data_IF_302524589894
#
_entry.id   IF_302524589894
#
_cell.length_a   1.000
_cell.length_b   1.000
_cell.length_c   1.000
_cell.angle_alpha   90.00
_cell.angle_beta   90.00
_cell.angle_gamma   90.00
#
_symmetry.space_group_name_H-M   'P 1'
#
loop_
_entity.id
_entity.type
_entity.pdbx_description
1 polymer ?
#
# COMPACT_ATOMS: atom_id res chain seq x y z
N UNK A 1 8.16 7.66 16.46
CA UNK A 1 7.25 7.81 15.90
C UNK A 1 6.30 6.38 15.47
N UNK A 2 4.97 6.06 15.71
CA UNK A 2 4.96 4.43 15.53
C UNK A 2 3.31 4.63 15.08
N UNK A 3 2.69 3.70 14.24
CA UNK A 3 1.31 4.11 14.27
C UNK A 3 0.28 3.33 15.17
N UNK A 4 -0.61 4.23 15.86
CA UNK A 4 -1.20 3.66 16.68
C UNK A 4 -2.39 2.41 15.91
N UNK A 5 -2.02 1.73 16.79
CA UNK A 5 -3.06 -0.06 16.11
C UNK A 5 -4.53 0.35 16.13
N UNK A 6 -5.02 0.79 16.58
CA UNK A 6 -6.64 1.73 16.36
C UNK A 6 -6.68 2.54 15.12
N UNK A 7 -6.10 3.56 15.30
CA UNK A 7 -6.52 4.82 14.53
C UNK A 7 -5.41 4.94 13.25
N UNK A 8 -4.38 4.36 13.42
CA UNK A 8 -3.27 4.80 12.24
C UNK A 8 -2.78 5.96 12.47
N UNK A 9 -3.08 6.86 13.19
CA UNK A 9 -2.27 7.81 13.52
C UNK A 9 -0.91 7.81 14.12
N UNK A 10 -0.05 8.85 13.47
CA UNK A 10 1.18 8.86 14.25
C UNK A 10 1.52 8.78 15.78
N UNK A 11 1.74 8.25 16.93
CA UNK A 11 2.00 8.61 18.26
C UNK A 11 3.66 8.20 18.43
N UNK A 12 3.24 8.89 19.63
CA UNK A 12 5.42 8.76 20.14
C UNK A 12 5.67 7.26 20.32
N UNK A 13 6.98 7.68 19.54
CA UNK A 13 7.71 6.20 19.80
C UNK A 13 9.05 6.78 20.59
N UNK A 14 10.18 6.31 19.84
CA UNK A 14 11.65 6.78 20.35
C UNK A 14 11.58 8.64 20.22
N UNK A 15 11.10 8.92 19.22
CA UNK A 15 10.93 10.62 19.74
C UNK A 15 9.61 10.60 19.98
N UNK A 16 9.41 11.54 21.20
CA UNK A 16 8.25 11.72 21.68
C UNK A 16 7.67 13.03 21.46
N UNK A 17 8.49 14.53 20.77
CA UNK A 17 8.08 15.34 20.22
C UNK A 17 8.72 15.69 18.73
N UNK A 18 8.06 16.35 18.08
CA UNK A 18 8.38 17.08 16.91
C UNK A 18 8.27 18.76 17.09
N UNK A 19 9.02 19.48 15.72
CA UNK A 19 9.04 20.87 15.64
C UNK A 19 8.71 20.78 13.92
N UNK A 20 8.52 21.69 13.17
CA UNK A 20 8.25 21.62 12.00
C UNK A 20 8.08 23.29 11.78
N UNK A 21 9.70 23.41 10.93
CA UNK A 21 9.55 24.81 10.41
C UNK A 21 8.70 25.46 9.48
N UNK A 22 8.45 26.87 9.32
CA UNK A 22 7.36 27.37 8.69
C UNK A 22 7.67 27.14 7.30
N UNK A 23 8.53 27.10 6.53
CA UNK A 23 8.72 26.46 5.20
C UNK A 23 8.26 24.68 5.35
N UNK A 24 8.47 24.42 5.96
CA UNK A 24 7.66 22.99 6.50
C UNK A 24 8.53 21.83 5.97
N UNK A 25 9.68 21.87 5.44
CA UNK A 25 11.03 21.86 5.32
C UNK A 25 11.70 21.01 5.85
N UNK A 26 11.66 21.62 7.85
CA UNK A 26 12.75 20.97 8.32
C UNK A 26 12.00 20.18 9.70
N UNK A 27 11.92 19.33 10.16
CA UNK A 27 11.43 18.19 10.62
C UNK A 27 12.59 18.01 12.29
N UNK A 28 12.36 18.37 13.32
CA UNK A 28 13.18 18.25 13.92
C UNK A 28 12.48 17.70 15.34
N UNK A 29 12.94 16.36 15.70
CA UNK A 29 12.46 15.45 16.55
C UNK A 29 12.90 15.69 17.55
N UNK A 30 12.56 15.62 18.99
CA UNK A 30 12.96 15.20 20.06
C UNK A 30 12.82 13.56 20.70
N UNK A 31 13.95 13.21 21.09
CA UNK A 31 14.37 11.67 21.42
C UNK A 31 13.98 11.53 23.18
N UNK A 32 13.59 10.43 23.42
CA UNK A 32 13.40 10.22 24.86
C UNK A 32 15.00 10.12 25.30
N UNK A 33 14.96 10.32 26.73
CA UNK A 33 16.68 10.22 27.21
C UNK A 33 16.68 8.63 27.98
N UNK A 34 15.48 7.61 27.97
CA UNK A 34 15.71 6.29 28.49
C UNK A 34 15.31 5.57 27.35
N UNK A 35 15.38 5.74 26.27
CA UNK A 35 15.72 4.83 25.08
C UNK A 35 16.79 4.06 24.73
N UNK A 36 16.75 2.62 24.89
CA UNK A 36 18.09 1.84 24.75
C UNK A 36 17.84 0.75 23.74
N UNK A 37 18.87 0.21 23.38
CA UNK A 37 18.99 -1.21 22.72
C UNK A 37 19.06 -2.23 24.08
N UNK A 38 19.18 -3.25 23.47
CA UNK A 38 18.77 -4.78 24.49
C UNK A 38 20.27 -4.94 24.72
N UNK A 39 21.01 -4.15 24.97
CA UNK A 39 22.82 -4.26 25.05
C UNK A 39 22.75 -3.50 26.23
N UNK A 40 22.14 -2.34 26.33
CA UNK A 40 22.06 -1.22 27.21
C UNK A 40 22.77 0.07 26.50
N UNK A 41 23.21 0.06 24.80
CA UNK A 41 23.56 1.27 24.87
C UNK A 41 22.43 2.23 24.63
N UNK A 42 22.63 3.68 24.42
CA UNK A 42 21.65 4.54 24.50
C UNK A 42 21.12 4.33 23.11
N UNK A 43 19.93 5.21 22.83
CA UNK A 43 19.53 5.46 21.44
C UNK A 43 19.51 6.77 21.22
N UNK A 44 20.68 7.56 21.38
CA UNK A 44 20.92 8.78 20.73
C UNK A 44 20.39 9.72 19.22
N UNK A 45 20.75 10.38 18.67
CA UNK A 45 20.35 11.19 17.86
C UNK A 45 21.70 10.84 16.42
N UNK A 46 22.82 9.94 16.76
CA UNK A 46 23.72 9.72 16.53
C UNK A 46 23.01 8.64 15.77
N UNK A 47 22.83 7.19 16.80
CA UNK A 47 22.36 6.24 16.58
C UNK A 47 21.19 6.04 15.59
N UNK A 48 20.20 7.32 15.58
CA UNK A 48 18.96 7.61 14.90
C UNK A 48 20.10 7.46 13.32
N UNK A 49 20.57 8.51 13.26
CA UNK A 49 21.67 9.08 12.05
C UNK A 49 21.96 8.14 11.17
N UNK A 50 22.76 7.18 11.86
CA UNK A 50 22.88 5.74 11.40
C UNK A 50 22.35 5.14 11.18
N UNK A 51 20.84 4.79 11.04
CA UNK A 51 20.35 3.56 11.07
C UNK A 51 19.76 4.31 9.11
N UNK A 52 19.39 5.71 9.60
CA UNK A 52 18.90 6.01 8.35
C UNK A 52 20.14 6.36 7.16
N UNK A 53 21.29 6.46 7.81
CA UNK A 53 22.61 6.53 6.84
C UNK A 53 22.99 4.74 6.43
N UNK A 54 22.46 3.96 7.09
CA UNK A 54 22.44 2.27 6.99
C UNK A 54 21.62 1.56 5.92
N UNK A 55 20.29 2.07 5.81
CA UNK A 55 19.19 1.94 5.07
C UNK A 55 19.26 2.67 3.59
N UNK A 56 19.99 3.98 3.71
CA UNK A 56 20.04 4.31 2.43
C UNK A 56 21.32 3.66 1.91
N UNK A 57 22.65 3.57 2.80
CA UNK A 57 23.60 2.63 1.51
C UNK A 57 23.65 1.80 1.51
N UNK A 58 22.31 0.20 1.83
CA UNK A 58 22.30 -0.79 1.63
C UNK A 58 21.62 -1.17 0.12
N UNK A 59 22.19 -1.72 -0.95
CA UNK A 59 21.84 -1.88 -2.27
C UNK A 59 20.79 -2.58 -2.05
N UNK A 60 19.49 -2.37 -3.03
CA UNK A 60 18.44 -2.50 -3.04
C UNK A 60 17.40 -2.63 -1.58
N UNK A 61 17.38 -1.73 -0.79
CA UNK A 61 17.28 -1.89 0.79
C UNK A 61 15.77 -1.63 0.14
N UNK A 62 14.47 -2.64 0.49
CA UNK A 62 13.46 -2.48 0.41
C UNK A 62 13.13 -0.57 0.94
N UNK A 63 11.43 -0.05 0.56
CA UNK A 63 11.35 0.96 1.17
C UNK A 63 12.36 2.22 1.44
N UNK A 64 13.83 1.97 1.19
CA UNK A 64 14.68 3.56 1.18
C UNK A 64 14.00 4.53 0.28
N UNK A 65 14.00 4.25 -0.84
CA UNK A 65 12.99 5.18 -1.25
C UNK A 65 12.07 6.18 -0.95
N UNK A 66 11.39 5.78 0.07
CA UNK A 66 10.03 6.51 0.42
C UNK A 66 10.59 7.63 1.29
N UNK A 67 12.39 7.82 1.49
CA UNK A 67 12.50 8.58 2.38
C UNK A 67 13.92 9.37 1.00
N UNK A 68 13.75 9.37 0.42
CA UNK A 68 14.51 10.29 -1.16
C UNK A 68 13.77 11.73 -0.84
N UNK A 69 12.69 11.83 -0.75
CA UNK A 69 12.48 13.25 0.31
C UNK A 69 13.06 13.89 1.00
N UNK A 70 14.14 13.39 1.41
CA UNK A 70 15.44 13.78 2.29
C UNK A 70 16.87 14.78 1.60
N UNK A 71 16.58 15.49 1.98
CA UNK A 71 17.64 16.41 0.94
C UNK A 71 19.02 15.42 0.65
N UNK A 72 19.58 15.38 -0.50
CA UNK A 72 20.41 14.12 -0.98
C UNK A 72 20.54 13.08 -1.10
N UNK A 73 19.21 12.50 -0.34
CA UNK A 73 19.14 10.98 0.01
C UNK A 73 19.21 10.02 -1.29
N UNK A 74 18.42 10.46 -2.01
CA UNK A 74 18.36 10.04 -3.59
C UNK A 74 19.70 9.84 -4.21
N UNK A 75 20.58 11.28 -4.03
CA UNK A 75 21.55 11.23 -4.96
C UNK A 75 22.47 10.20 -3.87
N UNK A 76 22.60 10.42 -3.09
CA UNK A 76 23.45 9.30 -2.22
C UNK A 76 22.96 7.95 -2.25
N UNK A 77 21.69 7.22 -1.87
CA UNK A 77 21.53 6.00 -2.14
C UNK A 77 21.49 5.37 -3.64
N UNK A 78 21.78 6.37 -4.47
CA UNK A 78 21.94 6.05 -6.35
C UNK A 78 23.73 6.04 -6.58
N UNK A 79 24.62 6.44 -5.41
CA UNK A 79 26.00 6.53 -5.29
C UNK A 79 26.53 7.54 -6.24
N UNK A 80 25.89 8.99 -6.61
CA UNK A 80 26.38 9.90 -7.14
C UNK A 80 26.24 11.42 -6.28
N UNK A 81 25.54 11.17 -5.08
CA UNK A 81 25.80 11.98 -3.55
C UNK A 81 26.76 11.94 -2.37
N UNK A 82 26.98 12.19 -1.79
CA UNK A 82 28.05 11.78 -0.67
C UNK A 82 26.91 12.04 0.68
N UNK A 83 27.66 10.96 1.69
CA UNK A 83 26.81 11.61 3.04
C UNK A 83 26.63 12.55 3.86
N UNK A 84 27.66 13.68 3.40
CA UNK A 84 27.39 14.79 4.37
C UNK A 84 26.50 15.89 3.67
N UNK A 85 26.01 15.54 1.95
CA UNK A 85 24.82 16.18 1.82
C UNK A 85 23.49 15.65 1.94
N UNK A 86 23.30 14.28 2.35
CA UNK A 86 22.23 14.18 3.33
C UNK A 86 21.69 14.93 4.28
N UNK A 87 20.56 15.38 4.32
CA UNK A 87 19.83 16.54 5.07
C UNK A 87 19.26 15.78 6.50
N UNK A 88 20.44 14.84 7.41
CA UNK A 88 20.33 14.25 8.79
C UNK A 88 21.18 15.27 9.42
N UNK A 89 20.41 15.54 10.08
CA UNK A 89 21.64 16.80 11.11
C UNK A 89 20.93 16.53 12.51
N UNK A 90 22.31 16.09 13.25
CA UNK A 90 22.28 15.55 14.38
C UNK A 90 22.57 16.96 15.37
N UNK A 91 21.79 17.74 16.44
CA UNK A 91 21.20 19.21 16.81
C UNK A 91 22.42 19.16 18.02
N UNK A 92 22.00 17.94 19.09
CA UNK A 92 22.12 17.64 20.42
C UNK A 92 21.91 15.79 20.53
N UNK A 93 22.60 14.99 21.97
CA UNK A 93 22.26 14.10 21.50
C UNK A 93 20.95 13.39 22.07
N UNK A 94 19.88 14.31 22.35
CA UNK A 94 18.68 13.67 22.02
C UNK A 94 17.50 14.67 20.83
N UNK A 95 18.71 15.07 20.32
CA UNK A 95 17.82 16.53 18.90
C UNK A 95 18.59 15.81 17.62
N UNK A 96 17.40 15.28 16.65
CA UNK A 96 17.99 15.46 14.94
C UNK A 96 16.55 16.03 14.47
N UNK A 97 17.53 16.40 13.15
CA UNK A 97 16.51 17.50 12.43
C UNK A 97 16.57 16.79 10.76
N UNK A 98 15.78 16.16 10.27
CA UNK A 98 15.56 16.14 9.02
C UNK A 98 15.20 16.87 8.16
N UNK A 99 16.16 17.09 6.91
CA UNK A 99 15.80 18.17 5.82
C UNK A 99 15.59 17.38 4.89
N UNK A 100 14.17 18.14 4.22
CA UNK A 100 13.47 17.86 2.76
C UNK A 100 13.83 18.76 1.79
N UNK A 101 13.59 17.80 0.16
CA UNK A 101 13.78 18.70 -1.07
C UNK A 101 12.21 19.82 -0.41
N UNK A 102 11.30 19.13 -0.49
CA UNK A 102 10.09 20.22 -0.72
C UNK A 102 9.11 19.77 0.73
N UNK A 103 8.39 20.37 0.67
CA UNK A 103 7.75 20.67 1.96
C UNK A 103 6.39 18.96 2.15
N UNK A 104 6.63 18.42 3.39
CA UNK A 104 6.02 17.04 3.63
C UNK A 104 5.15 16.94 4.54
N UNK A 105 3.74 16.97 4.69
CA UNK A 105 3.05 17.20 5.96
C UNK A 105 2.38 15.67 6.74
N UNK A 106 3.13 14.69 5.40
CA UNK A 106 3.16 13.38 6.03
C UNK A 106 3.98 12.55 6.36
N UNK A 107 5.22 13.13 6.19
CA UNK A 107 6.61 12.65 6.36
C UNK A 107 6.14 11.69 7.66
N UNK A 108 5.34 12.78 8.94
CA UNK A 108 5.85 11.68 10.01
C UNK A 108 5.08 10.63 10.07
N UNK A 109 4.12 10.12 9.28
CA UNK A 109 3.27 8.77 8.78
C UNK A 109 4.65 8.15 7.79
N UNK A 110 4.87 8.29 6.84
CA UNK A 110 6.32 7.63 6.56
C UNK A 110 6.96 6.89 8.19
N UNK A 111 7.63 7.46 8.19
CA UNK A 111 8.37 7.77 9.64
C UNK A 111 7.71 6.46 10.48
N UNK A 112 6.50 6.41 10.48
CA UNK A 112 5.75 5.34 11.10
C UNK A 112 6.27 3.85 10.47
N UNK A 113 6.47 3.63 9.44
CA UNK A 113 7.13 2.57 8.79
C UNK A 113 7.80 1.28 9.32
N UNK A 114 7.79 0.24 9.71
CA UNK A 114 8.50 -0.37 10.18
C UNK A 114 10.41 -0.47 9.82
N UNK A 115 10.43 0.06 8.64
CA UNK A 115 11.54 -0.02 7.16
C UNK A 115 12.68 1.16 8.30
N UNK A 116 11.76 1.84 8.85
CA UNK A 116 12.63 3.46 9.63
C UNK A 116 12.89 3.07 11.11
N UNK A 117 12.92 1.80 11.49
CA UNK A 117 12.89 1.33 12.78
C UNK A 117 14.76 1.30 13.02
N UNK A 118 15.03 1.84 14.44
CA UNK A 118 16.52 2.56 14.74
C UNK A 118 17.01 0.91 15.22
N UNK A 119 18.24 0.44 14.49
CA UNK A 119 18.13 -0.68 14.70
C UNK A 119 20.50 -0.31 14.48
N UNK A 120 20.77 -1.80 15.51
CA UNK A 120 21.90 -1.61 15.92
C UNK A 120 23.10 -2.50 14.85
N UNK A 121 24.16 -2.00 14.70
CA UNK A 121 25.54 -2.59 13.72
C UNK A 121 25.30 -3.61 13.75
N UNK A 122 24.93 -4.41 15.34
CA UNK A 122 25.07 -5.94 15.55
C UNK A 122 23.92 -6.44 15.31
N UNK A 123 23.42 -7.28 14.53
CA UNK A 123 22.22 -7.92 14.17
C UNK A 123 21.47 -8.69 15.29
N UNK A 124 22.13 -8.67 16.59
CA UNK A 124 21.37 -9.73 17.47
C UNK A 124 21.51 -8.61 18.62
N UNK A 125 21.41 -7.28 18.24
CA UNK A 125 20.85 -6.08 19.90
C UNK A 125 19.73 -5.16 18.98
N UNK A 126 19.04 -5.41 19.78
CA UNK A 126 17.32 -5.04 19.05
C UNK A 126 16.73 -3.85 20.32
N UNK A 127 16.13 -2.70 19.07
CA UNK A 127 15.33 -1.29 20.24
C UNK A 127 14.23 -1.75 20.32
N UNK A 128 13.77 -3.14 20.27
CA UNK A 128 11.91 -2.78 20.39
C UNK A 128 11.93 -3.60 21.54
N UNK A 129 10.56 -3.92 21.81
CA UNK A 129 9.86 -4.46 22.68
C UNK A 129 10.02 -5.84 23.34
N UNK A 130 10.80 -6.76 22.17
CA UNK A 130 11.32 -8.08 22.03
C UNK A 130 12.46 -8.50 21.57
N UNK A 131 13.66 -9.48 21.74
CA UNK A 131 14.44 -9.74 21.33
C UNK A 131 14.32 -11.09 20.74
N UNK A 132 14.98 -11.21 19.86
CA UNK A 132 15.30 -12.92 19.24
C UNK A 132 16.02 -13.67 19.86
N UNK A 133 15.33 -14.43 20.12
CA UNK A 133 15.84 -15.80 21.26
C UNK A 133 16.44 -17.00 20.55
N UNK A 134 15.76 -17.23 19.52
CA UNK A 134 15.64 -18.31 18.35
C UNK A 134 15.10 -18.52 17.50
N UNK A 135 15.66 -18.82 16.10
CA UNK A 135 15.07 -19.34 15.06
C UNK A 135 15.69 -20.63 14.28
N UNK A 136 14.60 -21.78 14.46
CA UNK A 136 15.09 -22.68 14.02
C UNK A 136 13.88 -23.74 13.87
N UNK A 137 13.68 -24.56 12.71
CA UNK A 137 13.16 -25.25 12.15
C UNK A 137 11.60 -24.97 11.88
N UNK A 138 11.48 -23.36 11.71
CA UNK A 138 10.40 -22.63 11.20
C UNK A 138 9.35 -22.15 12.41
N UNK A 139 10.22 -22.20 14.05
CA UNK A 139 9.80 -22.13 15.25
C UNK A 139 10.76 -20.39 15.24
N UNK A 140 10.24 -19.64 15.61
CA UNK A 140 10.50 -18.02 16.20
C UNK A 140 10.47 -17.80 17.70
N UNK A 141 11.55 -17.69 18.52
CA UNK A 141 10.92 -17.55 19.99
C UNK A 141 11.17 -15.89 19.85
N UNK A 142 10.67 -14.96 20.21
CA UNK A 142 10.65 -13.78 21.20
C UNK A 142 10.93 -13.78 22.31
N UNK A 143 11.58 -12.99 23.40
CA UNK A 143 11.74 -12.70 24.61
C UNK A 143 11.24 -11.36 24.88
N UNK A 144 10.91 -10.89 25.68
CA UNK A 144 10.57 -9.70 26.52
C UNK A 144 12.01 -8.74 26.60
N UNK A 145 12.23 -7.61 26.01
CA UNK A 145 13.00 -6.74 26.24
C UNK A 145 13.22 -5.98 27.20
N UNK A 146 14.35 -6.35 28.52
CA UNK A 146 13.52 -5.80 29.79
C UNK A 146 14.56 -4.28 29.57
N UNK A 147 15.43 -3.85 28.73
CA UNK A 147 15.77 -2.30 28.38
C UNK A 147 15.01 -1.77 27.67
N UNK A 148 14.07 -2.42 27.26
CA UNK A 148 12.83 -1.24 26.15
C UNK A 148 12.08 -0.18 26.97
N UNK A 149 12.34 0.85 26.25
CA UNK A 149 11.86 1.51 27.31
C UNK A 149 10.47 2.01 27.63
N UNK A 150 9.58 1.45 27.45
CA UNK A 150 8.09 1.15 27.57
C UNK A 150 7.78 -0.22 28.30
N UNK A 151 8.47 -1.18 28.27
CA UNK A 151 8.52 -2.12 29.12
C UNK A 151 7.62 -2.84 30.10
N UNK A 152 7.39 -1.85 31.02
CA UNK A 152 6.26 -1.61 32.05
C UNK A 152 4.67 -2.21 31.49
N UNK A 153 4.68 -1.71 30.05
CA UNK A 153 3.06 -1.80 29.04
C UNK A 153 3.33 -3.35 28.23
N UNK A 154 4.81 -4.04 28.60
CA UNK A 154 4.85 -4.99 27.42
C UNK A 154 4.38 -6.40 28.68
N UNK A 155 3.44 -7.54 28.38
CA UNK A 155 3.05 -7.91 29.44
C UNK A 155 3.13 -9.54 29.03
N UNK A 156 3.44 -9.75 27.65
CA UNK A 156 3.87 -10.47 27.13
C UNK A 156 5.44 -11.52 27.73
N UNK A 157 5.94 -12.61 28.32
CA UNK A 157 7.29 -12.51 28.78
C UNK A 157 7.85 -13.18 27.19
N UNK A 158 6.87 -13.84 26.72
CA UNK A 158 7.32 -14.86 25.29
C UNK A 158 6.63 -15.12 24.86
N UNK A 159 6.41 -15.03 23.12
CA UNK A 159 6.15 -15.16 22.06
C UNK A 159 6.48 -16.46 21.15
N UNK A 160 6.04 -17.49 20.84
CA UNK A 160 6.41 -18.29 19.94
C UNK A 160 5.74 -18.10 18.74
N UNK A 161 6.26 -18.05 17.73
CA UNK A 161 5.77 -18.36 16.13
C UNK A 161 6.16 -19.56 15.32
N UNK A 162 4.97 -20.01 14.98
CA UNK A 162 5.11 -21.24 14.04
C UNK A 162 4.80 -20.80 12.64
N UNK A 163 5.46 -21.14 11.83
CA UNK A 163 5.79 -20.99 10.34
C UNK A 163 4.84 -22.21 9.91
N UNK A 164 3.97 -22.08 9.16
CA UNK A 164 3.19 -23.58 8.20
C UNK A 164 2.29 -22.34 7.40
N UNK A 165 2.42 -23.08 6.41
CA UNK A 165 1.13 -23.21 4.90
C UNK A 165 0.16 -24.49 4.91
N UNK A 166 0.38 -24.88 5.47
CA UNK A 166 -1.19 -25.88 6.25
C UNK A 166 -1.93 -25.58 6.85
N UNK A 167 -3.02 -25.80 5.84
CA UNK A 167 -4.31 -24.94 6.09
C UNK A 167 -5.11 -26.06 7.20
N UNK A 168 -4.97 -27.28 7.32
CA UNK A 168 -5.60 -28.34 8.18
C UNK A 168 -4.89 -28.01 9.34
N UNK A 169 -3.98 -27.91 9.24
CA UNK A 169 -2.63 -28.47 10.85
C UNK A 169 -2.99 -26.44 11.52
N UNK A 170 -3.27 -25.55 10.92
CA UNK A 170 -3.38 -24.63 11.56
C UNK A 170 -4.94 -24.59 12.20
N UNK A 171 -5.78 -25.10 11.50
CA UNK A 171 -7.54 -25.06 11.75
C UNK A 171 -7.31 -26.14 13.16
N UNK A 172 -6.47 -27.46 13.00
CA UNK A 172 -6.44 -28.33 14.66
C UNK A 172 -5.61 -27.58 15.32
N UNK A 173 -4.29 -26.72 15.05
CA UNK A 173 -3.47 -26.13 16.12
C UNK A 173 -4.76 -25.36 16.85
N UNK A 174 -5.16 -24.05 16.43
CA UNK A 174 -6.29 -23.31 16.77
C UNK A 174 -7.03 -23.49 17.53
N UNK A 175 -8.07 -25.12 17.11
CA UNK A 175 -9.01 -25.46 17.83
C UNK A 175 -9.09 -26.25 19.17
N UNK A 176 -7.42 -26.68 19.30
CA UNK A 176 -7.19 -27.29 20.37
C UNK A 176 -6.53 -26.33 21.88
N UNK A 177 -6.27 -25.21 20.90
CA UNK A 177 -5.61 -24.17 22.04
C UNK A 177 -4.27 -23.89 21.87
N UNK A 178 -3.25 -24.44 20.88
CA UNK A 178 -2.19 -24.86 20.88
C UNK A 178 -1.68 -23.60 20.10
N UNK A 179 -2.10 -23.01 19.02
CA UNK A 179 -2.02 -21.31 18.54
C UNK A 179 -2.89 -20.78 19.23
N UNK A 180 -2.84 -19.50 19.71
CA UNK A 180 -3.69 -18.51 19.87
C UNK A 180 -3.87 -17.58 18.85
N UNK A 181 -3.12 -17.11 17.97
CA UNK A 181 -3.23 -16.16 16.63
C UNK A 181 -2.81 -16.98 15.64
N UNK A 182 -3.73 -17.29 14.11
CA UNK A 182 -3.30 -17.73 12.83
C UNK A 182 -3.67 -16.24 12.22
N UNK A 183 -2.38 -15.60 11.79
CA UNK A 183 -2.48 -14.33 10.97
C UNK A 183 -2.69 -15.42 9.41
N UNK A 184 -3.36 -14.33 8.48
CA UNK A 184 -3.06 -14.46 7.05
C UNK A 184 -4.10 -15.18 6.86
N UNK A 185 -4.74 -15.66 7.93
CA UNK A 185 -6.18 -16.43 7.40
C UNK A 185 -5.95 -17.68 6.64
N UNK A 186 -4.24 -18.82 7.21
CA UNK A 186 -3.94 -19.45 6.72
C UNK A 186 -4.93 -21.07 7.34
N UNK A 187 -6.12 -20.99 7.58
CA UNK A 187 -7.06 -22.00 7.93
C UNK A 187 -8.09 -22.22 7.01
N UNK A 188 -8.93 -23.36 7.64
CA UNK A 188 -10.62 -23.34 7.14
C UNK A 188 -11.18 -22.67 7.61
N UNK A 189 -11.71 -21.80 7.26
CA UNK A 189 -12.80 -21.33 8.52
C UNK A 189 -13.95 -21.79 8.52
N UNK A 190 -14.32 -22.61 7.64
CA UNK A 190 -15.68 -23.67 7.66
C UNK A 190 -15.53 -24.51 9.33
N UNK A 191 -14.25 -24.56 9.43
CA UNK A 191 -13.83 -26.15 10.62
C UNK A 191 -13.36 -25.18 11.94
N UNK A 192 -13.32 -23.81 11.84
CA UNK A 192 -12.75 -23.14 13.11
C UNK A 192 -13.96 -23.14 14.34
N UNK A 193 -14.24 -23.64 15.24
CA UNK A 193 -15.21 -24.07 16.30
C UNK A 193 -15.86 -22.93 16.94
N UNK A 194 -14.86 -21.99 17.01
CA UNK A 194 -15.28 -20.56 17.83
C UNK A 194 -15.20 -19.29 16.42
N UNK A 195 -16.33 -19.31 16.23
CA UNK A 195 -16.55 -18.14 14.44
C UNK A 195 -16.22 -17.02 15.10
N UNK A 196 -16.82 -16.87 16.80
CA UNK A 196 -16.34 -15.23 17.22
C UNK A 196 -14.65 -15.14 16.81
N UNK A 197 -13.75 -15.77 16.69
CA UNK A 197 -13.05 -15.50 16.75
C UNK A 197 -12.34 -15.39 15.11
N UNK A 198 -12.85 -15.04 14.35
CA UNK A 198 -12.41 -14.83 12.58
C UNK A 198 -12.82 -13.61 12.81
N UNK A 199 -11.80 -12.90 12.50
CA UNK A 199 -11.55 -11.06 12.32
C UNK A 199 -11.15 -10.91 10.61
N UNK A 200 -11.81 -10.25 9.80
CA UNK A 200 -11.64 -9.46 9.17
C UNK A 200 -11.50 -8.21 9.05
N UNK A 201 -11.06 -7.75 8.21
CA UNK A 201 -10.66 -5.81 8.04
C UNK A 201 -10.44 -5.80 6.81
N UNK A 202 -10.98 -4.45 6.23
CA UNK A 202 -10.76 -3.74 5.14
C UNK A 202 -9.41 -3.67 4.69
N UNK A 203 -8.39 -3.55 4.09
CA UNK A 203 -7.20 -2.84 4.14
C UNK A 203 -7.06 -2.17 3.47
N UNK A 204 -5.84 -0.90 3.35
CA UNK A 204 -5.46 0.46 3.43
C UNK A 204 -5.03 -0.24 1.64
N UNK A 205 -5.96 -0.81 1.00
CA UNK A 205 -5.28 -0.88 -0.18
C UNK A 205 -6.19 -0.94 -1.65
N UNK A 206 -6.32 -1.38 -2.41
CA UNK A 206 -7.19 -1.20 -3.68
C UNK A 206 -6.59 -1.94 -4.74
N UNK A 207 -7.60 -3.37 -5.04
CA UNK A 207 -6.97 -4.05 -6.49
C UNK A 207 -8.03 -3.21 -7.35
N UNK A 208 -7.50 -2.78 -8.91
CA UNK A 208 -7.66 -2.12 -9.65
C UNK A 208 -6.72 -2.65 -10.91
N UNK A 209 -7.54 -2.28 -11.95
CA UNK A 209 -7.07 -2.27 -13.40
C UNK A 209 -6.94 -0.85 -14.10
N UNK A 210 -5.48 -0.51 -14.32
CA UNK A 210 -5.17 0.50 -14.89
C UNK A 210 -4.54 0.42 -16.74
N UNK A 211 -4.68 1.57 -17.43
CA UNK A 211 -4.29 1.74 -18.93
C UNK A 211 -3.34 2.03 -18.63
N UNK A 212 -2.30 1.38 -19.71
CA UNK A 212 -0.70 1.41 -19.93
C UNK A 212 -0.87 2.20 -20.48
N UNK A 213 -0.39 3.88 -21.05
CA UNK A 213 -0.36 4.67 -22.14
C UNK A 213 0.70 4.10 -23.11
N UNK A 214 1.15 4.24 -24.31
CA UNK A 214 2.14 4.14 -25.37
C UNK A 214 2.85 5.20 -25.54
N UNK A 215 3.79 5.60 -25.40
CA UNK A 215 4.85 6.89 -25.36
C UNK A 215 4.51 7.42 -27.14
N UNK A 216 4.31 8.16 -27.13
CA UNK A 216 4.44 8.65 -28.81
C UNK A 216 6.03 8.56 -29.26
N UNK A 217 6.14 7.27 -30.19
CA UNK A 217 7.50 7.27 -30.40
C UNK A 217 7.91 8.95 -31.38
N UNK A 218 8.71 9.33 -30.65
CA UNK A 218 9.71 10.51 -31.46
C UNK A 218 10.29 9.72 -32.28
N UNK A 219 10.30 9.36 -33.27
CA UNK A 219 11.08 8.91 -34.38
C UNK A 219 11.71 9.90 -34.74
N UNK A 220 13.34 9.35 -34.46
CA UNK A 220 14.88 9.93 -35.13
C UNK A 220 15.07 8.91 -36.52
N UNK A 221 13.57 9.00 -37.23
CA UNK A 221 13.55 8.32 -38.39
C UNK A 221 14.15 9.58 -39.32
N UNK A 222 14.97 9.70 -40.42
CA UNK A 222 14.99 10.95 -41.79
C UNK A 222 13.47 10.69 -42.26
N UNK A 223 13.20 11.65 -42.07
CA UNK A 223 12.03 12.03 -43.22
C UNK A 223 11.66 11.41 -44.77
N UNK A 224 12.64 10.85 -45.08
CA UNK A 224 12.93 10.36 -46.33
C UNK A 224 13.02 8.65 -46.85
N UNK A 225 12.46 8.13 -45.12
CA UNK A 225 12.15 6.73 -45.66
C UNK A 225 10.60 6.55 -45.68
N UNK A 226 10.30 5.27 -47.01
CA UNK A 226 8.58 4.75 -46.68
C UNK A 226 8.62 4.10 -45.69
N UNK A 227 8.96 4.11 -45.04
CA UNK A 227 8.68 3.49 -43.40
C UNK A 227 7.86 4.11 -42.65
N UNK A 228 8.05 5.41 -43.06
CA UNK A 228 7.87 6.30 -42.03
C UNK A 228 6.17 6.72 -41.93
N UNK A 229 5.60 5.83 -43.11
CA UNK A 229 4.54 6.46 -43.47
C UNK A 229 3.52 5.01 -42.48
N UNK A 230 4.01 3.88 -41.69
CA UNK A 230 3.42 2.93 -41.56
C UNK A 230 3.38 2.92 -39.98
N UNK A 231 4.01 3.97 -39.20
CA UNK A 231 4.56 3.56 -37.98
C UNK A 231 3.54 4.83 -36.70
N UNK A 232 3.09 5.62 -37.40
CA UNK A 232 1.99 6.62 -36.48
C UNK A 232 0.49 6.56 -36.49
N UNK A 233 0.07 5.23 -36.31
CA UNK A 233 -1.24 5.45 -35.42
C UNK A 233 -0.98 5.05 -33.65
N UNK A 234 -1.16 6.55 -33.14
CA UNK A 234 -1.34 7.01 -31.69
C UNK A 234 -2.36 5.97 -31.26
N UNK A 235 -1.99 5.10 -30.27
CA UNK A 235 -3.07 4.01 -29.65
C UNK A 235 -4.07 4.71 -29.32
N UNK A 236 -5.73 4.32 -29.76
CA UNK A 236 -6.46 4.85 -29.24
C UNK A 236 -6.72 5.63 -27.07
N UNK A 237 -6.39 4.36 -26.54
CA UNK A 237 -6.46 3.99 -25.73
C UNK A 237 -5.60 5.42 -24.99
N UNK A 238 -4.61 6.30 -25.73
CA UNK A 238 -4.21 7.31 -24.78
C UNK A 238 -5.20 8.58 -25.28
N UNK A 239 -6.35 8.83 -25.76
CA UNK A 239 -7.48 9.14 -25.58
C UNK A 239 -8.47 8.43 -24.64
N UNK A 240 -8.73 9.69 -23.53
CA UNK A 240 -9.74 9.54 -22.39
C UNK A 240 -11.24 9.31 -22.98
N UNK A 241 -11.87 9.62 -23.98
CA UNK A 241 -13.26 9.27 -24.62
C UNK A 241 -13.17 7.57 -24.99
N UNK A 242 -11.97 6.80 -25.32
CA UNK A 242 -12.33 5.32 -25.46
C UNK A 242 -12.26 4.82 -23.91
N UNK A 243 -11.43 5.74 -23.32
CA UNK A 243 -11.55 4.43 -21.86
C UNK A 243 -12.45 5.13 -21.47
N UNK A 244 -13.28 5.84 -21.31
CA UNK A 244 -14.41 6.43 -20.52
C UNK A 244 -15.77 5.18 -21.24
N UNK A 245 -15.57 5.60 -22.16
CA UNK A 245 -16.35 4.58 -23.11
C UNK A 245 -16.35 2.90 -22.79
N UNK A 246 -15.18 2.66 -21.99
CA UNK A 246 -15.16 0.81 -21.57
C UNK A 246 -15.39 1.33 -20.40
N UNK A 247 -15.04 2.43 -19.50
CA UNK A 247 -15.40 2.04 -17.69
C UNK A 247 -17.18 2.11 -17.72
N UNK A 248 -17.58 2.80 -18.63
CA UNK A 248 -18.95 2.52 -18.67
C UNK A 248 -19.76 1.44 -19.23
N UNK A 249 -19.19 0.65 -20.07
CA UNK A 249 -19.61 -0.81 -20.11
C UNK A 249 -19.03 -1.78 -19.46
N UNK A 250 -18.24 -1.66 -18.04
CA UNK A 250 -17.77 -2.37 -16.97
C UNK A 250 -19.13 -3.15 -16.17
N UNK A 251 -19.21 -4.39 -16.24
CA UNK A 251 -20.82 -5.07 -15.61
C UNK A 251 -19.92 -4.67 -13.88
N UNK A 252 -20.26 -3.67 -13.64
CA UNK A 252 -19.60 -3.34 -11.82
C UNK A 252 -20.31 -4.45 -11.16
N UNK A 253 -21.75 -4.31 -11.28
CA UNK A 253 -21.92 -5.38 -10.05
C UNK A 253 -21.61 -6.36 -10.33
N UNK A 254 -21.92 -7.37 -11.78
CA UNK A 254 -21.28 -8.28 -11.49
C UNK A 254 -19.76 -8.60 -11.06
N UNK A 255 -18.94 -7.83 -11.70
CA UNK A 255 -17.53 -7.81 -11.09
C UNK A 255 -17.47 -7.77 -9.46
N UNK A 256 -18.24 -6.96 -8.97
CA UNK A 256 -18.10 -7.13 -7.63
C UNK A 256 -18.95 -7.58 -6.70
N UNK A 257 -19.99 -8.68 -7.14
CA UNK A 257 -20.91 -9.37 -6.64
C UNK A 257 -20.53 -10.56 -5.03
N UNK A 258 -19.24 -10.53 -5.65
CA UNK A 258 -18.41 -11.86 -4.37
C UNK A 258 -17.50 -11.15 -3.92
N UNK A 259 -17.12 -10.02 -3.86
CA UNK A 259 -16.17 -9.18 -2.88
C UNK A 259 -15.97 -9.12 -2.15
N UNK A 260 -15.88 -8.92 -0.66
CA UNK A 260 -15.77 -8.34 0.59
C UNK A 260 -16.27 -6.98 0.82
N UNK A 261 -15.62 -5.68 0.39
CA UNK A 261 -15.65 -4.52 0.38
C UNK A 261 -14.88 -4.17 -1.18
N UNK A 262 -16.35 -3.73 -1.69
CA UNK A 262 -16.23 -2.99 -3.21
C UNK A 262 -15.45 -1.82 -2.98
N UNK A 263 -14.96 -1.60 -4.52
CA UNK A 263 -14.25 -0.41 -4.67
C UNK A 263 -14.62 0.80 -5.38
N UNK A 264 -15.27 2.01 -5.70
CA UNK A 264 -15.83 2.59 -6.58
C UNK A 264 -14.87 3.76 -6.87
N UNK A 265 -14.20 3.98 -5.85
CA UNK A 265 -12.87 4.62 -6.17
C UNK A 265 -11.33 4.22 -5.74
N UNK A 266 -10.23 5.15 -5.98
CA UNK A 266 -9.21 4.51 -6.27
C UNK A 266 -8.53 4.62 -4.90
N UNK A 267 -8.39 5.78 -3.95
CA UNK A 267 -8.17 6.16 -2.69
C UNK A 267 -8.88 5.27 -1.88
N UNK A 268 -8.87 4.07 -0.95
CA UNK A 268 -9.23 3.69 -0.19
C UNK A 268 -9.68 4.66 1.03
N UNK A 269 -10.71 4.86 1.60
CA UNK A 269 -11.69 5.98 2.39
C UNK A 269 -11.01 6.25 3.82
N UNK A 270 -10.30 7.14 3.83
CA UNK A 270 -10.09 7.54 5.14
C UNK A 270 -10.45 8.32 5.49
N UNK A 271 -10.52 8.43 7.19
CA UNK A 271 -11.93 9.67 8.23
C UNK A 271 -10.70 10.73 7.84
N UNK A 272 -12.00 11.62 7.55
CA UNK A 272 -11.76 12.97 6.81
C UNK A 272 -11.23 13.25 5.80
N UNK A 273 -11.21 12.18 4.40
CA UNK A 273 -11.49 12.42 3.17
C UNK A 273 -12.50 12.22 2.48
N UNK A 274 -12.76 13.56 1.64
CA UNK A 274 -13.72 13.54 1.11
C UNK A 274 -14.22 12.98 -0.18
N UNK A 275 -15.87 12.28 -0.20
CA UNK A 275 -16.33 11.57 -1.21
C UNK A 275 -15.87 11.93 -2.18
N UNK A 276 -15.30 10.94 -3.00
CA UNK A 276 -15.35 11.24 -4.91
C UNK A 276 -16.21 10.29 -5.37
N UNK A 277 -17.15 10.92 -6.42
CA UNK A 277 -17.64 10.66 -7.05
C UNK A 277 -16.47 8.82 -8.21
N UNK A 278 -17.60 8.10 -7.84
CA UNK A 278 -16.82 6.70 -8.48
C UNK A 278 -17.47 6.08 -9.14
N UNK A 279 -17.40 4.77 -10.10
CA UNK A 279 -17.75 3.86 -10.53
C UNK A 279 -18.56 3.05 -9.95
N UNK A 280 -19.62 3.44 -9.71
CA UNK A 280 -20.77 2.53 -9.04
C UNK A 280 -22.00 1.84 -10.06
N UNK A 281 -22.12 2.07 -11.51
CA UNK A 281 -23.05 1.25 -12.05
C UNK A 281 -22.44 1.36 -13.45
N UNK A 282 -23.43 0.41 -14.24
CA UNK A 282 -22.90 0.09 -15.79
C UNK A 282 -23.95 0.58 -16.64
N UNK A 283 -23.69 1.74 -17.62
CA UNK A 283 -24.45 2.26 -18.55
C UNK A 283 -24.04 1.69 -20.04
N UNK A 284 -24.72 0.80 -20.50
CA UNK A 284 -24.11 0.15 -21.77
C UNK A 284 -24.57 1.11 -22.99
N UNK A 285 -25.70 1.87 -22.88
CA UNK A 285 -26.43 2.63 -23.66
C UNK A 285 -25.79 3.63 -23.90
N UNK A 286 -25.13 4.69 -23.17
CA UNK A 286 -25.03 5.46 -22.82
C UNK A 286 -22.66 5.08 -23.41
N UNK A 287 -22.34 4.03 -22.64
CA UNK A 287 -21.04 3.32 -22.96
C UNK A 287 -20.47 3.30 -24.48
N UNK A 288 -21.60 2.85 -25.59
CA UNK A 288 -22.26 2.59 -27.26
C UNK A 288 -21.92 4.66 -27.63
N UNK A 289 -22.93 5.12 -27.27
CA UNK A 289 -23.29 6.50 -27.39
C UNK A 289 -21.30 7.36 -27.22
N UNK A 290 -20.94 6.90 -26.29
CA UNK A 290 -19.34 7.28 -26.15
C UNK A 290 -18.38 6.73 -27.10
N UNK A 291 -18.61 5.55 -27.23
CA UNK A 291 -17.71 4.87 -27.80
C UNK A 291 -18.17 5.57 -29.71
N UNK A 292 -18.78 5.56 -29.68
CA UNK A 292 -20.05 6.34 -31.17
C UNK A 292 -19.03 8.06 -31.42
N UNK A 293 -19.27 8.61 -30.80
CA UNK A 293 -19.25 9.95 -30.50
C UNK A 293 -17.07 10.11 -30.32
N UNK A 294 -16.50 9.09 -29.56
CA UNK A 294 -15.06 9.36 -29.60
C UNK A 294 -14.61 8.65 -31.16
N UNK A 295 -14.99 7.68 -31.62
CA UNK A 295 -14.82 7.48 -33.36
C UNK A 295 -14.91 8.70 -34.13
N UNK A 296 -16.32 9.30 -34.05
CA UNK A 296 -16.21 10.34 -34.91
C UNK A 296 -15.71 11.64 -34.69
N UNK A 297 -14.68 11.51 -33.28
CA UNK A 297 -13.92 12.80 -33.09
C UNK A 297 -12.45 12.07 -33.99
N UNK A 298 -11.82 11.24 -33.87
CA UNK A 298 -10.66 10.81 -34.45
C UNK A 298 -11.16 10.26 -35.63
N UNK A 299 -11.75 10.10 -36.44
CA UNK A 299 -11.63 9.29 -37.59
C UNK A 299 -11.76 8.21 -38.02
N UNK A 300 -12.22 7.46 -37.03
CA UNK A 300 -12.06 5.89 -36.59
C UNK A 300 -13.50 5.22 -37.04
N UNK A 301 -13.62 4.17 -38.28
CA UNK A 301 -14.67 3.39 -38.30
C UNK A 301 -15.30 2.83 -37.58
N UNK A 302 -16.66 3.04 -37.67
CA UNK A 302 -17.70 2.31 -36.69
C UNK A 302 -17.60 0.80 -36.98
N UNK A 303 -16.99 0.06 -37.91
CA UNK A 303 -17.34 -0.90 -38.12
C UNK A 303 -15.83 -1.70 -37.39
N UNK A 304 -14.27 -0.95 -37.67
CA UNK A 304 -13.46 -1.07 -37.61
C UNK A 304 -13.61 -1.44 -35.69
N UNK A 305 -12.52 -3.27 -35.15
CA UNK A 305 -12.77 -3.36 -34.67
C UNK A 305 -11.45 -2.67 -33.85
N UNK A 306 -11.33 -2.19 -32.61
CA UNK A 306 -10.15 -2.11 -31.99
C UNK A 306 -9.84 -3.11 -31.05
N UNK A 307 -8.52 -3.47 -30.33
CA UNK A 307 -7.74 -4.49 -29.83
C UNK A 307 -7.51 -3.77 -28.63
N UNK A 308 -7.76 -4.71 -27.02
CA UNK A 308 -7.67 -4.25 -26.25
C UNK A 308 -7.01 -5.22 -25.33
N UNK A 309 -5.63 -4.93 -25.20
CA UNK A 309 -4.85 -6.47 -24.55
C UNK A 309 -4.50 -5.92 -23.23
N UNK A 310 -5.24 -6.89 -22.46
CA UNK A 310 -5.26 -6.68 -21.14
C UNK A 310 -4.29 -8.03 -20.66
N UNK A 311 -2.84 -7.81 -19.76
CA UNK A 311 -2.47 -8.96 -19.13
C UNK A 311 -2.78 -9.06 -17.90
N UNK A 312 -3.11 -9.59 -17.14
CA UNK A 312 -3.75 -10.36 -15.69
C UNK A 312 -2.71 -11.50 -15.28
N UNK A 313 -1.96 -11.55 -14.02
CA UNK A 313 -1.92 -12.25 -12.89
C UNK A 313 -2.52 -13.52 -13.09
N UNK A 314 -2.07 -15.09 -13.43
CA UNK A 314 -3.36 -16.17 -13.88
C UNK A 314 -3.80 -16.25 -12.14
N UNK A 315 -4.52 -16.98 -12.57
CA UNK A 315 -5.90 -17.32 -11.42
C UNK A 315 -6.45 -16.31 -10.70
N UNK A 316 -6.61 -14.80 -10.93
CA UNK A 316 -7.03 -13.56 -10.74
C UNK A 316 -8.46 -13.72 -10.70
N UNK A 317 -8.63 -14.20 -12.10
CA UNK A 317 -10.05 -13.62 -12.92
C UNK A 317 -10.71 -14.94 -13.05
N UNK A 318 -11.81 -15.69 -12.63
CA UNK A 318 -12.52 -16.99 -12.83
C UNK A 318 -12.30 -16.80 -14.71
N UNK A 319 -13.12 -18.22 -15.07
CA UNK A 319 -13.42 -17.88 -16.37
C UNK A 319 -14.28 -17.20 -17.02
N UNK A 320 -15.62 -17.20 -15.85
CA UNK A 320 -16.78 -16.53 -15.74
C UNK A 320 -16.45 -14.81 -15.68
N UNK A 321 -15.89 -14.50 -15.48
CA UNK A 321 -15.32 -12.94 -14.85
C UNK A 321 -15.08 -12.68 -16.45
N UNK A 322 -14.03 -13.67 -16.89
CA UNK A 322 -13.11 -13.44 -18.00
C UNK A 322 -14.06 -13.39 -19.42
N UNK A 323 -15.16 -14.21 -19.59
CA UNK A 323 -16.29 -14.17 -20.39
C UNK A 323 -17.13 -12.77 -20.02
N UNK A 324 -17.54 -12.16 -19.21
CA UNK A 324 -18.09 -11.23 -18.34
C UNK A 324 -17.42 -10.35 -19.43
N UNK A 325 -16.32 -9.67 -18.98
CA UNK A 325 -15.78 -8.49 -19.47
C UNK A 325 -15.46 -8.73 -20.96
N UNK A 326 -15.04 -9.66 -21.36
CA UNK A 326 -14.99 -9.99 -23.17
C UNK A 326 -16.44 -9.95 -23.45
N UNK A 327 -17.65 -10.20 -23.32
CA UNK A 327 -19.08 -9.76 -23.83
C UNK A 327 -18.99 -8.21 -23.19
N UNK A 328 -18.91 -7.44 -22.80
CA UNK A 328 -19.00 -6.79 -22.13
C UNK A 328 -19.02 -5.17 -23.22
N UNK A 329 -17.69 -5.43 -23.95
CA UNK A 329 -17.19 -4.44 -24.66
C UNK A 329 -17.49 -4.88 -26.52
N UNK A 330 -17.90 -6.15 -26.33
CA UNK A 330 -18.28 -6.61 -28.01
C UNK A 330 -19.31 -5.48 -28.67
N UNK A 331 -20.21 -4.96 -27.71
CA UNK A 331 -21.29 -3.83 -28.29
C UNK A 331 -20.11 -2.20 -28.79
N UNK A 332 -18.74 -2.01 -28.11
CA UNK A 332 -18.08 -1.05 -28.86
C UNK A 332 -17.27 -1.26 -29.63
N UNK A 333 -18.01 -2.52 -30.04
CA UNK A 333 -16.71 -3.10 -31.77
C UNK A 333 -15.19 -3.26 -30.85
N UNK A 334 -15.11 -3.69 -29.27
CA UNK A 334 -13.67 -3.64 -28.74
C UNK A 334 -13.53 -5.12 -28.76
N UNK A 335 -12.21 -5.55 -29.13
CA UNK A 335 -11.85 -6.87 -28.97
C UNK A 335 -11.38 -7.31 -27.46
N UNK A 336 -11.46 -7.32 -26.45
CA UNK A 336 -10.53 -7.82 -25.36
C UNK A 336 -10.03 -9.09 -25.85
N UNK A 337 -8.84 -9.07 -25.75
CA UNK A 337 -7.55 -10.00 -25.33
C UNK A 337 -7.40 -10.33 -23.95
N UNK A 338 -7.47 -11.05 -23.24
CA UNK A 338 -6.94 -11.26 -21.77
C UNK A 338 -5.80 -13.00 -21.64
N UNK A 339 -5.09 -11.85 -21.49
CA UNK A 339 -3.49 -12.50 -21.48
C UNK A 339 -3.23 -13.24 -19.95
N UNK A 340 -2.51 -14.38 -19.60
CA UNK A 340 -2.76 -14.88 -18.30
C UNK A 340 -1.21 -15.03 -18.11
N UNK A 341 -0.66 -14.16 -16.98
CA UNK A 341 0.99 -14.36 -16.97
C UNK A 341 0.86 -14.97 -15.59
N UNK A 342 2.05 -15.75 -15.35
CA UNK A 342 2.61 -16.36 -14.17
C UNK A 342 2.69 -15.53 -13.20
N UNK A 343 2.07 -15.86 -11.99
CA UNK A 343 2.33 -14.63 -10.51
C UNK A 343 3.52 -14.30 -10.28
N UNK A 344 4.29 -14.90 -10.62
CA UNK A 344 6.53 -14.76 -10.04
C UNK A 344 6.68 -14.09 -10.79
N UNK A 345 5.91 -14.32 -12.21
CA UNK A 345 6.59 -12.91 -13.68
C UNK A 345 6.03 -11.84 -13.76
N UNK A 346 5.02 -11.60 -13.15
CA UNK A 346 3.79 -10.63 -13.67
C UNK A 346 4.45 -9.26 -13.20
N UNK A 347 4.53 -8.93 -12.14
CA UNK A 347 5.53 -7.73 -11.85
C UNK A 347 6.13 -7.03 -12.88
N UNK A 348 7.25 -8.30 -13.31
CA UNK A 348 8.10 -7.88 -14.77
C UNK A 348 7.37 -7.59 -15.63
N UNK A 349 6.26 -8.40 -16.04
CA UNK A 349 6.07 -8.17 -17.33
C UNK A 349 4.98 -6.72 -17.34
N UNK A 350 4.51 -6.21 -16.48
CA UNK A 350 3.94 -4.82 -16.41
C UNK A 350 4.95 -3.69 -16.52
N UNK A 351 6.00 -3.88 -16.50
CA UNK A 351 7.20 -2.73 -16.91
C UNK A 351 7.89 -3.10 -18.08
N UNK A 352 7.60 -4.20 -18.81
CA UNK A 352 8.18 -4.80 -20.37
C UNK A 352 7.13 -5.25 -21.09
N UNK A 353 5.82 -5.28 -21.29
CA UNK A 353 5.26 -5.54 -21.90
C UNK A 353 4.60 -4.21 -23.16
N UNK A 354 3.75 -4.62 -23.54
CA UNK A 354 3.33 -3.50 -24.30
C UNK A 354 1.70 -3.91 -24.70
N UNK A 355 1.20 -4.43 -23.40
CA UNK A 355 -0.38 -4.61 -23.15
C UNK A 355 -0.68 -3.09 -22.60
N UNK A 356 -2.12 -2.77 -22.78
CA UNK A 356 -2.94 -1.62 -22.81
C UNK A 356 -3.03 -1.57 -21.53
N UNK A 357 -4.15 -2.84 -20.69
CA UNK A 357 -4.33 -3.39 -19.52
C UNK A 357 -3.73 -3.97 -18.56
N UNK A 358 -3.27 -3.55 -17.30
CA UNK A 358 -3.06 -4.07 -16.61
C UNK A 358 -3.68 -3.77 -14.71
N UNK A 359 -3.17 -4.88 -14.17
CA UNK A 359 -3.85 -5.59 -12.76
C UNK A 359 -3.26 -5.32 -11.75
N UNK A 360 -3.06 -4.17 -10.92
CA UNK A 360 -2.71 -4.79 -9.83
C UNK A 360 -3.26 -4.51 -8.49
N UNK A 361 -3.02 -5.21 -7.13
CA UNK A 361 -3.33 -4.97 -6.05
C UNK A 361 -2.51 -4.06 -5.26
N UNK A 362 -2.88 -2.57 -4.88
CA UNK A 362 -1.99 -2.11 -3.88
C UNK A 362 -2.21 -2.07 -2.53
N UNK A 363 -1.30 -1.91 -1.74
CA UNK A 363 -1.55 -1.62 -0.52
C UNK A 363 -0.56 -0.34 0.16
N UNK A 364 -1.57 0.56 0.63
CA UNK A 364 -0.69 2.04 0.97
C UNK A 364 0.60 1.61 1.50
N UNK A 365 1.81 2.26 1.56
CA UNK A 365 2.84 2.36 2.15
C UNK A 365 2.88 3.16 4.11
N UNK A 366 1.78 4.04 2.98
CA UNK A 366 1.15 5.20 5.12
C UNK A 366 0.04 5.84 4.98
N UNK A 367 -0.85 5.82 6.04
CA UNK A 367 -1.92 6.16 6.35
C UNK A 367 -2.23 7.80 5.69
N UNK A 368 -2.30 7.35 4.47
CA UNK A 368 -2.47 9.28 3.59
C UNK A 368 -2.62 8.56 1.69
N UNK A 369 -3.59 9.48 1.35
CA UNK A 369 -4.01 9.43 -0.04
C UNK A 369 -2.97 9.00 -0.97
N UNK A 370 -2.22 10.06 -0.67
CA UNK A 370 -0.49 10.26 -1.70
C UNK A 370 -0.10 8.99 -1.60
N UNK A 371 -0.44 7.46 -0.89
CA UNK A 371 0.33 6.53 -1.02
C UNK A 371 -0.06 5.99 -2.34
N UNK A 372 -1.99 6.15 -2.95
CA UNK A 372 -2.31 5.57 -4.15
C UNK A 372 -1.99 6.80 -5.19
N UNK A 373 -1.92 8.73 -4.70
CA UNK A 373 -2.55 8.98 -5.92
C UNK A 373 -0.77 9.13 -6.40
N UNK A 374 0.33 9.20 -5.41
CA UNK A 374 1.96 9.01 -6.45
C UNK A 374 2.21 8.00 -7.11
N UNK A 375 1.38 7.01 -7.50
CA UNK A 375 1.61 6.03 -8.30
C UNK A 375 1.08 6.70 -9.87
N UNK A 376 0.38 7.91 -10.15
CA UNK A 376 -0.13 8.20 -11.10
C UNK A 376 0.61 9.64 -11.57
N UNK A 377 1.55 10.17 -10.45
CA UNK A 377 2.39 11.19 -10.46
C UNK A 377 3.53 11.26 -11.91
N UNK A 378 3.54 12.53 -12.55
CA UNK A 378 3.92 12.34 -14.11
C UNK A 378 5.45 11.74 -14.07
N UNK A 379 5.96 12.51 -12.72
CA UNK A 379 7.19 12.44 -12.56
C UNK A 379 7.62 10.70 -11.38
N UNK A 380 6.80 10.27 -10.94
CA UNK A 380 6.91 9.41 -9.80
C UNK A 380 7.79 8.37 -11.10
N UNK A 381 8.40 7.14 -10.13
CA UNK A 381 9.38 6.21 -10.43
C UNK A 381 7.96 4.57 -10.59
N UNK A 382 7.06 4.86 -9.89
CA UNK A 382 6.15 4.13 -9.28
C UNK A 382 4.70 4.07 -10.25
N UNK A 383 5.38 5.26 -11.29
CA UNK A 383 3.79 5.45 -12.25
C UNK A 383 4.11 4.59 -13.91
N UNK A 384 3.84 3.37 -13.17
CA UNK A 384 3.70 2.45 -14.93
C UNK A 384 2.52 2.40 -15.52
N UNK A 385 1.69 3.34 -15.21
CA UNK A 385 0.74 3.72 -16.53
C UNK A 385 1.16 4.68 -17.73
N UNK A 386 2.28 5.40 -17.31
CA UNK A 386 3.09 6.40 -18.39
C UNK A 386 1.94 7.67 -18.27
N UNK A 387 0.54 7.89 -17.95
CA UNK A 387 0.08 9.17 -17.79
C UNK A 387 0.40 10.26 -17.02
N UNK A 388 0.47 11.55 -17.65
CA UNK A 388 1.02 12.54 -17.33
C UNK A 388 -0.20 13.63 -16.93
N UNK A 389 -0.29 14.13 -16.37
CA UNK A 389 -1.81 15.36 -16.22
C UNK A 389 -0.66 16.30 -15.08
N UNK A 390 -0.61 17.59 -15.81
CA UNK A 390 -0.21 18.56 -14.86
C UNK A 390 -1.09 19.19 -14.10
N UNK A 391 -2.27 19.43 -14.22
CA UNK A 391 -3.15 19.76 -12.73
C UNK A 391 -3.11 18.69 -11.88
N UNK A 392 -2.83 17.08 -12.23
CA UNK A 392 -3.20 16.17 -11.31
C UNK A 392 -1.37 16.60 -10.49
N UNK A 393 -0.92 16.91 -10.95
CA UNK A 393 0.70 16.91 -10.74
C UNK A 393 0.88 17.81 -9.51
N UNK A 394 0.25 19.81 -10.01
CA UNK A 394 -0.04 20.82 -9.46
C UNK A 394 -0.50 20.66 -8.16
N UNK A 395 -1.87 19.43 -8.00
CA UNK A 395 -2.36 19.49 -6.89
C UNK A 395 -1.77 18.71 -5.54
N UNK A 396 -0.70 17.46 -6.56
CA UNK A 396 -0.35 16.85 -5.54
C UNK A 396 0.77 17.96 -4.83
N UNK A 397 1.31 18.76 -5.36
CA UNK A 397 2.54 19.83 -4.92
C UNK A 397 1.72 21.07 -3.73
N UNK A 398 0.59 20.94 -4.41
CA UNK A 398 -0.20 22.13 -3.77
C UNK A 398 -0.95 21.59 -1.81
N UNK A 399 -0.90 20.09 -2.06
CA UNK A 399 -1.05 19.49 -0.93
C UNK A 399 -0.25 19.02 -0.12
N UNK A 400 0.72 19.46 -0.56
CA UNK A 400 2.17 18.92 -0.13
C UNK A 400 2.26 19.50 0.96
N UNK A 401 2.29 21.31 0.44
CA UNK A 401 2.17 22.12 1.52
C UNK A 401 0.96 22.96 2.16
N UNK A 402 -0.20 22.45 2.00
CA UNK A 402 -1.63 22.82 2.38
C UNK A 402 -1.37 22.31 3.66
N UNK A 403 -2.61 22.97 5.02
CA UNK A 403 -2.93 23.11 6.28
C UNK A 403 -3.47 21.31 6.42
N UNK A 404 -2.98 20.80 7.38
CA UNK A 404 -4.13 19.60 7.57
C UNK A 404 -5.32 19.42 6.89
N UNK A 405 -6.05 20.46 7.56
CA UNK A 405 -7.25 20.15 7.19
C UNK A 405 -7.85 20.85 5.52
N UNK A 406 -7.05 20.94 4.67
CA UNK A 406 -6.89 21.48 3.52
C UNK A 406 -6.57 19.86 2.26
N UNK A 407 -6.01 19.36 2.95
CA UNK A 407 -4.82 18.81 2.19
C UNK A 407 -5.57 17.62 1.61
N UNK A 408 -6.97 16.83 2.55
CA UNK A 408 -7.67 15.97 2.04
C UNK A 408 -8.34 16.49 0.52
N UNK A 409 -8.88 17.51 0.95
CA UNK A 409 -10.25 18.32 -0.16
C UNK A 409 -8.99 18.60 -1.73
N UNK A 410 -7.78 18.66 -1.51
CA UNK A 410 -6.89 18.91 -2.82
C UNK A 410 -6.30 17.66 -3.00
N UNK A 411 -6.15 16.64 -2.58
CA UNK A 411 -5.64 15.29 -2.65
C UNK A 411 -7.05 14.45 -3.41
N UNK A 412 -8.82 14.65 -2.87
CA UNK A 412 -9.52 14.17 -3.73
C UNK A 412 -10.03 14.98 -4.77
N UNK A 413 -9.31 16.35 -5.30
CA UNK A 413 -9.65 16.78 -6.42
C UNK A 413 -8.63 16.14 -7.62
N UNK A 414 -7.50 15.20 -7.21
CA UNK A 414 -6.69 15.08 -7.62
C UNK A 414 -7.17 13.74 -8.14
N UNK A 415 -7.46 13.07 -7.14
CA UNK A 415 -7.82 11.72 -7.62
C UNK A 415 -9.52 11.99 -8.29
N UNK A 416 -10.39 13.08 -8.20
CA UNK A 416 -11.46 13.35 -9.51
C UNK A 416 -10.72 13.37 -10.53
N UNK A 417 -9.52 13.70 -10.99
CA UNK A 417 -9.00 14.09 -12.09
C UNK A 417 -8.56 12.87 -12.73
N UNK A 418 -8.36 12.10 -12.07
CA UNK A 418 -7.49 10.50 -12.29
C UNK A 418 -8.86 9.52 -12.88
N UNK A 419 -9.71 9.76 -12.06
CA UNK A 419 -10.77 9.04 -12.46
C UNK A 419 -12.04 10.06 -13.58
N UNK A 420 -12.15 10.92 -14.00
CA UNK A 420 -12.30 11.62 -14.92
C UNK A 420 -11.54 11.06 -16.38
N UNK A 421 -10.18 10.97 -15.87
CA UNK A 421 -9.06 10.52 -17.01
C UNK A 421 -9.69 9.08 -17.75
N UNK A 422 -10.41 8.61 -16.83
CA UNK A 422 -10.97 6.99 -17.00
C UNK A 422 -9.58 6.13 -16.81
N UNK A 423 -8.35 6.33 -16.26
CA UNK A 423 -7.06 5.27 -15.93
C UNK A 423 -6.94 4.79 -15.27
N UNK A 424 -7.71 4.40 -14.42
CA UNK A 424 -8.33 2.85 -13.75
C UNK A 424 -9.51 2.74 -13.66
N UNK A 425 -9.81 1.09 -12.99
CA UNK A 425 -10.86 0.13 -13.10
C UNK A 425 -10.95 0.14 -11.69
N UNK A 426 -11.25 0.49 -10.49
CA UNK A 426 -11.14 0.08 -8.98
C UNK A 426 -12.37 -1.24 -8.78
N UNK A 427 -11.70 -2.30 -8.17
CA UNK A 427 -12.41 -3.32 -7.85
C UNK A 427 -12.86 -3.67 -7.05
N UNK A 428 -12.07 -3.64 -5.89
CA UNK A 428 -12.04 -4.18 -4.49
C UNK A 428 -10.96 -3.71 -3.33
N UNK A 429 -11.65 -3.15 -2.56
CA UNK A 429 -10.52 -3.13 -0.76
C UNK A 429 -10.40 -4.86 -0.81
N UNK A 430 -8.75 -4.91 -0.56
CA UNK A 430 -8.21 -6.17 -0.25
C UNK A 430 -8.81 -6.70 1.45
N UNK A 431 -8.84 -7.51 2.12
CA UNK A 431 -9.42 -7.78 3.26
C UNK A 431 -8.56 -9.08 3.86
N UNK A 432 -7.82 -8.39 5.22
CA UNK A 432 -7.46 -9.11 6.12
C UNK A 432 -7.96 -10.08 6.53
N UNK A 433 -7.10 -11.09 6.86
CA UNK A 433 -8.11 -12.20 7.52
C UNK A 433 -7.31 -13.02 8.97
N UNK A 434 -7.56 -12.31 10.14
CA UNK A 434 -7.00 -13.36 10.97
C UNK A 434 -8.02 -14.21 11.57
N UNK A 435 -7.40 -14.90 12.64
CA UNK A 435 -8.29 -15.89 13.88
C UNK A 435 -7.63 -15.82 14.96
N UNK A 436 -8.06 -15.10 16.16
CA UNK A 436 -7.71 -14.80 17.43
C UNK A 436 -9.12 -14.78 17.77
N UNK A 437 -9.08 -15.11 19.04
CA UNK A 437 -9.83 -14.55 20.07
C UNK A 437 -9.57 -14.07 21.31
N UNK A 438 -10.64 -12.56 21.24
CA UNK A 438 -10.52 -11.44 21.80
C UNK A 438 -10.80 -11.63 23.14
N UNK A 439 -11.83 -12.43 23.65
CA UNK A 439 -11.85 -12.55 25.02
C UNK A 439 -10.48 -12.99 25.68
N UNK A 440 -9.90 -14.03 24.82
CA UNK A 440 -8.73 -14.49 25.64
C UNK A 440 -7.22 -13.44 25.18
N UNK A 441 -7.28 -13.11 24.10
CA UNK A 441 -5.69 -12.02 23.85
C UNK A 441 -6.38 -10.81 23.85
N UNK A 442 -5.81 -10.21 24.60
CA UNK A 442 -6.28 -8.44 24.43
C UNK A 442 -5.63 -7.78 23.98
N UNK A 443 -5.72 -6.76 23.90
CA UNK A 443 -4.59 -5.67 23.57
C UNK A 443 -4.27 -5.94 21.61
N UNK A 444 -5.12 -6.65 21.08
CA UNK A 444 -5.14 -6.61 19.49
C UNK A 444 -6.37 -5.76 18.69
N UNK A 445 -6.77 -5.37 17.89
CA UNK A 445 -7.47 -4.33 17.17
C UNK A 445 -7.46 -4.60 15.57
N UNK A 446 -8.56 -4.70 15.00
CA UNK A 446 -8.39 -4.98 13.75
C UNK A 446 -8.34 -3.23 13.19
N UNK A 447 -7.32 -3.53 11.95
CA UNK A 447 -6.99 -1.70 11.23
C UNK A 447 -6.57 -2.53 9.99
N UNK A 448 -7.11 -0.98 9.12
CA UNK A 448 -6.82 -1.01 7.84
C UNK A 448 -5.09 -1.69 6.83
N UNK A 449 -4.04 -1.76 8.21
CA UNK A 449 -2.62 -1.90 7.69
C UNK A 449 -2.47 -3.18 7.84
N UNK A 450 -3.28 -4.07 8.79
CA UNK A 450 -3.26 -5.00 9.68
C UNK A 450 -1.85 -5.10 10.75
N UNK A 451 -1.80 -4.04 10.76
CA UNK A 451 -0.80 -3.73 11.73
C UNK A 451 -1.05 -4.08 13.04
N UNK A 452 -0.33 -5.21 14.01
CA UNK A 452 -0.86 -5.74 15.41
C UNK A 452 0.67 -5.70 16.36
N UNK A 453 1.41 -4.62 16.77
CA UNK A 453 2.05 -4.84 17.31
C UNK A 453 2.05 -5.39 18.71
N UNK A 454 2.87 -6.20 18.79
CA UNK A 454 3.22 -7.16 19.86
C UNK A 454 3.31 -6.96 21.60
N UNK A 455 3.80 -5.53 21.75
CA UNK A 455 3.85 -4.89 22.66
C UNK A 455 2.51 -4.39 23.33
N UNK A 456 1.49 -4.66 22.58
CA UNK A 456 0.26 -4.30 23.48
C UNK A 456 -0.59 -5.78 23.36
N UNK A 457 -0.52 -6.61 23.13
CA UNK A 457 -1.05 -7.94 23.20
C UNK A 457 -0.69 -8.40 25.41
N UNK A 458 -1.73 -9.27 25.45
CA UNK A 458 -1.58 -9.40 26.97
C UNK A 458 -2.85 -10.73 26.35
N UNK A 459 -2.57 -11.39 28.03
CA UNK A 459 -3.50 -12.55 28.27
C UNK A 459 -4.61 -12.23 28.90
N UNK A 460 -5.99 -11.95 28.73
CA UNK A 460 -6.99 -11.62 29.39
C UNK A 460 -7.55 -13.19 30.61
N UNK A 461 -7.55 -12.51 32.22
CA UNK A 461 -7.82 -13.12 32.65
C UNK A 461 -9.35 -13.45 32.95
N UNK A 462 -9.75 -15.46 32.03
CA UNK A 462 -10.79 -15.40 32.44
C UNK A 462 -11.21 -15.96 33.62
N UNK A 463 -11.76 -15.44 34.49
CA UNK A 463 -12.35 -15.93 35.50
C UNK A 463 -13.98 -16.96 34.91
N UNK A 464 -13.36 -18.17 35.03
CA UNK A 464 -14.52 -19.47 34.93
C UNK A 464 -15.31 -19.04 36.15
N UNK A 465 -16.44 -18.34 35.85
CA UNK A 465 -17.52 -18.73 37.19
C UNK A 465 -18.18 -20.43 37.01
N UNK A 466 -17.78 -21.20 37.72
CA UNK A 466 -18.21 -22.58 38.03
C UNK A 466 -19.48 -22.18 38.53
N UNK A 467 -20.50 -22.99 37.84
CA UNK A 467 -21.90 -22.73 37.89
C UNK A 467 -22.16 -22.94 39.71
N UNK A 468 -22.40 -22.25 40.35
CA UNK A 468 -23.24 -22.70 42.03
C UNK A 468 -23.97 -23.78 41.80
N UNK A 469 -23.14 -24.92 41.90
CA UNK A 469 -23.69 -26.33 41.75
C UNK A 469 -24.92 -26.09 43.25
N UNK A 470 -26.01 -25.85 43.08
CA UNK A 470 -27.14 -26.09 44.16
C UNK A 470 -27.03 -27.72 44.50
N UNK A 471 -26.20 -27.83 45.75
CA UNK A 471 -26.21 -29.21 46.30
C UNK A 471 -28.37 -29.38 46.92
N UNK A 472 -28.67 -30.31 46.28
CA UNK A 472 -30.04 -30.47 46.52
C UNK A 472 -29.81 -31.62 47.69
#
# INVERSE_FOLDING_TARGET
FSNNPKTLEPEPGIAIDFRLSRDKKRWTFILRDNAQFSNGEKINAEAVKKSFMKLLSTPNSPYASLIDIIRGAEAFRKGVGSAEDVGIVVNAENKITFVLNSPANYFIRVLCHSAFSIVHDDKNVFSGAYILASNENGIIELLKNETYWDKENVKLEKITFMQSDDIELNTQLYNSGEVQWVTSGVVNPNKIINKSALQYSAQFGTAYIFFKLKEEQTDFFDEDSELSLLVNEESVWNKKEFRNAVLEAIPWDELRKNVFVPATTFVYPLNGYPSVNGFSYTDEVEAVNMMKEARQKYDILEDEVIPLVFEVSSGFFSLEQKQLLVNALKPLNVDLQIVEIHPVTYLRSVSTSDADLFLYSWIGDFADPLAFLELFRGNSTLNDSKWKNAEFDKLIEEAAVASAENRYPILAKAEEILLDEGMIIPLYHPVSFNVINLQEIGGWATNAFDYHPLKYLYKNHIEIKLPNVVKR
#
